data_IF_133083422380
#
_entry.id   IF_133083422380
#
_cell.length_a   1.000
_cell.length_b   1.000
_cell.length_c   1.000
_cell.angle_alpha   90.00
_cell.angle_beta   90.00
_cell.angle_gamma   90.00
#
_symmetry.space_group_name_H-M   'P 1'
#
loop_
_entity.id
_entity.type
_entity.pdbx_description
1 polymer ?
#
# COMPACT_ATOMS: atom_id res chain seq x y z
N UNK A 1 23.60 -6.67 -16.11
CA UNK A 1 23.26 -8.33 -14.87
C UNK A 1 22.93 -6.90 -13.33
N UNK A 2 21.87 -6.82 -13.68
CA UNK A 2 21.14 -6.35 -12.38
C UNK A 2 19.63 -6.50 -12.30
N UNK A 3 20.03 -7.48 -11.64
CA UNK A 3 18.50 -8.57 -11.51
C UNK A 3 18.61 -9.37 -9.93
N UNK A 4 17.82 -9.21 -8.93
CA UNK A 4 17.69 -9.78 -7.89
C UNK A 4 18.22 -9.41 -6.63
N UNK A 5 17.71 -7.89 -5.95
CA UNK A 5 17.68 -7.84 -4.59
C UNK A 5 16.94 -7.38 -4.38
N UNK A 6 15.47 -7.93 -4.74
CA UNK A 6 14.07 -7.22 -4.21
C UNK A 6 14.06 -7.81 -2.82
N UNK A 7 13.99 -7.39 -1.74
CA UNK A 7 13.45 -7.68 -0.52
C UNK A 7 12.57 -9.10 -0.61
N UNK A 8 13.17 -9.90 0.44
CA UNK A 8 12.24 -10.81 0.88
C UNK A 8 10.68 -10.65 1.76
N UNK A 9 10.75 -9.10 1.97
CA UNK A 9 9.33 -9.09 2.52
C UNK A 9 8.30 -8.72 0.75
N UNK A 10 8.73 -8.32 -0.39
CA UNK A 10 8.10 -8.01 -1.69
C UNK A 10 7.41 -9.40 -1.93
N UNK A 11 8.42 -10.47 -1.86
CA UNK A 11 7.70 -11.71 -2.29
C UNK A 11 7.07 -12.36 -1.06
N UNK A 12 6.87 -12.24 -0.36
CA UNK A 12 5.55 -12.10 0.58
C UNK A 12 4.42 -11.94 0.17
N UNK A 13 4.17 -10.04 0.41
CA UNK A 13 3.65 -9.54 0.00
C UNK A 13 2.99 -9.25 -0.72
N UNK A 14 3.54 -9.69 -2.16
CA UNK A 14 2.38 -10.12 -3.25
C UNK A 14 2.24 -11.13 -3.45
N UNK A 15 3.10 -12.59 -2.87
CA UNK A 15 1.87 -13.75 -3.03
C UNK A 15 1.36 -13.68 -1.83
N UNK A 16 1.21 -13.16 -0.95
CA UNK A 16 0.16 -13.04 0.06
C UNK A 16 -1.35 -12.24 -0.18
N UNK A 17 -1.28 -11.37 -1.12
CA UNK A 17 -2.46 -10.81 -2.18
C UNK A 17 -2.66 -11.98 -2.49
N UNK A 18 -2.08 -12.44 -3.75
CA UNK A 18 -2.52 -13.47 -4.67
C UNK A 18 -3.59 -14.82 -3.54
N UNK A 19 -2.74 -15.10 -2.56
CA UNK A 19 -3.32 -16.30 -1.90
C UNK A 19 -4.24 -16.04 -1.27
N UNK A 20 -4.78 -15.12 -0.42
CA UNK A 20 -5.79 -14.68 -0.02
C UNK A 20 -7.02 -13.80 -0.70
N UNK A 21 -6.50 -13.30 -2.34
CA UNK A 21 -7.53 -13.02 -3.39
C UNK A 21 -7.88 -14.52 -3.59
N UNK A 22 -7.13 -15.73 -4.20
CA UNK A 22 -7.40 -16.65 -3.93
C UNK A 22 -8.16 -17.61 -3.42
N UNK A 23 -8.51 -17.30 -2.07
CA UNK A 23 -9.30 -18.09 -1.00
C UNK A 23 -10.63 -17.21 -1.05
N UNK A 24 -10.68 -15.95 -1.14
CA UNK A 24 -11.98 -15.50 -1.38
C UNK A 24 -12.88 -15.06 -2.21
N UNK A 25 -12.18 -16.06 -3.81
CA UNK A 25 -12.83 -15.81 -5.12
C UNK A 25 -13.13 -17.66 -5.38
N UNK A 26 -12.10 -18.60 -4.90
CA UNK A 26 -13.16 -20.01 -4.71
C UNK A 26 -14.13 -19.95 -4.17
N UNK A 27 -13.92 -19.85 -2.67
CA UNK A 27 -15.26 -19.34 -2.05
C UNK A 27 -16.40 -18.70 -2.16
N UNK A 28 -16.27 -17.75 -3.53
CA UNK A 28 -17.42 -16.97 -3.89
C UNK A 28 -17.93 -17.23 -5.05
N UNK A 29 -17.21 -18.00 -5.74
CA UNK A 29 -17.37 -18.81 -7.04
C UNK A 29 -18.11 -20.05 -7.18
N UNK A 30 -18.11 -21.11 -5.28
CA UNK A 30 -18.53 -22.51 -5.15
C UNK A 30 -17.48 -23.50 -5.57
N UNK A 31 -16.87 -23.02 -5.92
CA UNK A 31 -15.51 -23.73 -6.58
C UNK A 31 -14.87 -24.94 -5.67
N UNK A 32 -15.19 -24.69 -4.60
CA UNK A 32 -14.46 -26.08 -3.23
C UNK A 32 -15.20 -25.82 -1.99
N UNK A 33 -16.17 -27.04 -2.01
CA UNK A 33 -16.76 -27.42 -1.08
C UNK A 33 -15.82 -28.33 0.45
N UNK A 34 -14.60 -28.19 0.00
CA UNK A 34 -13.51 -29.15 0.67
C UNK A 34 -12.34 -28.26 1.38
N UNK A 35 -12.27 -26.83 1.07
CA UNK A 35 -11.53 -26.25 2.26
C UNK A 35 -12.43 -25.05 3.02
N UNK A 36 -12.66 -25.14 3.87
CA UNK A 36 -12.83 -23.76 5.08
C UNK A 36 -11.58 -23.23 5.22
N UNK A 37 -11.71 -22.04 4.19
CA UNK A 37 -11.35 -21.45 4.84
C UNK A 37 -11.77 -19.82 5.56
N UNK A 38 -10.98 -19.33 6.68
CA UNK A 38 -11.35 -18.10 7.01
C UNK A 38 -11.83 -17.34 6.27
N UNK A 39 -12.77 -17.01 5.85
CA UNK A 39 -13.62 -15.69 4.75
C UNK A 39 -13.04 -14.22 5.58
N UNK A 40 -13.48 -14.05 7.13
CA UNK A 40 -13.41 -13.16 7.63
C UNK A 40 -11.75 -13.12 7.80
N UNK A 41 -10.89 -13.56 7.99
CA UNK A 41 -9.33 -13.49 7.92
C UNK A 41 -9.08 -13.20 6.51
N UNK A 42 -9.16 -13.70 5.61
CA UNK A 42 -8.97 -13.69 4.37
C UNK A 42 -9.16 -12.25 3.56
N UNK A 43 -10.48 -11.64 4.15
CA UNK A 43 -10.41 -10.18 4.16
C UNK A 43 -9.36 -9.22 4.51
N UNK A 44 -9.93 -9.56 6.10
CA UNK A 44 -8.63 -8.61 6.76
C UNK A 44 -7.13 -8.99 6.36
N UNK A 45 -6.61 -9.79 5.87
CA UNK A 45 -5.03 -10.30 5.46
C UNK A 45 -4.98 -9.17 4.26
N UNK A 46 -6.09 -9.60 2.93
CA UNK A 46 -5.95 -8.84 2.11
C UNK A 46 -6.02 -7.17 2.13
N UNK A 47 -7.21 -6.86 2.97
CA UNK A 47 -6.93 -5.01 2.86
C UNK A 47 -5.67 -4.91 3.91
N UNK A 48 -5.49 -5.56 4.44
CA UNK A 48 -4.18 -5.37 4.88
C UNK A 48 -2.80 -5.07 4.33
N UNK A 49 -2.23 -6.12 3.28
CA UNK A 49 -1.74 -6.48 2.58
C UNK A 49 -1.66 -5.59 1.39
N UNK A 50 -2.81 -5.26 1.04
CA UNK A 50 -2.98 -4.05 -0.12
C UNK A 50 -2.67 -2.89 0.49
N UNK A 51 -2.78 -2.52 1.95
CA UNK A 51 -1.95 -1.43 2.46
C UNK A 51 -0.67 -1.53 2.15
N UNK A 52 -0.05 -2.01 2.79
CA UNK A 52 1.86 -2.63 3.45
C UNK A 52 2.44 -2.45 1.65
N UNK A 53 1.45 -3.09 0.57
CA UNK A 53 2.11 -3.48 -0.39
C UNK A 53 2.51 -1.62 -1.10
N UNK A 54 1.60 -0.98 -0.99
CA UNK A 54 1.15 0.41 -1.26
C UNK A 54 2.38 1.66 -0.08
N UNK A 55 2.65 0.96 1.05
CA UNK A 55 4.10 1.93 2.04
C UNK A 55 5.72 1.17 1.48
N UNK A 56 6.33 2.29 0.38
CA UNK A 56 7.59 2.38 -0.11
C UNK A 56 8.28 1.16 0.50
N UNK A 57 8.62 1.24 1.74
CA UNK A 57 9.56 0.50 2.14
C UNK A 57 9.05 -0.82 2.55
N UNK A 58 8.01 -1.58 2.32
CA UNK A 58 7.36 -2.75 3.08
C UNK A 58 8.25 -3.07 1.57
N UNK A 59 8.44 -2.69 0.34
CA UNK A 59 9.45 -3.17 -0.95
C UNK A 59 10.76 -2.07 -0.80
N UNK A 60 11.15 -2.31 0.42
CA UNK A 60 12.58 -1.83 -0.23
C UNK A 60 13.26 -2.62 0.03
N UNK A 61 14.86 -2.33 0.60
CA UNK A 61 16.21 -3.09 0.06
C UNK A 61 16.01 -4.24 1.08
N UNK A 62 16.73 -5.52 0.89
CA UNK A 62 16.81 -6.79 1.66
C UNK A 62 18.12 -6.22 3.17
N UNK A 63 19.31 -5.65 2.52
CA UNK A 63 20.47 -5.36 3.21
C UNK A 63 19.87 -4.47 4.82
N UNK A 64 18.81 -2.93 4.21
CA UNK A 64 18.34 -2.50 5.50
C UNK A 64 17.18 -2.71 6.18
N UNK A 65 16.49 -3.71 5.63
CA UNK A 65 15.26 -4.68 6.18
C UNK A 65 14.09 -3.46 6.16
N UNK A 66 13.91 -3.16 4.65
CA UNK A 66 13.49 -1.91 4.36
C UNK A 66 13.48 -1.10 4.70
N UNK A 67 14.75 -0.17 5.31
CA UNK A 67 15.01 0.83 6.49
C UNK A 67 14.82 0.78 7.75
N UNK A 68 14.62 0.04 8.36
CA UNK A 68 14.43 -0.43 9.75
C UNK A 68 15.88 -0.18 10.59
N UNK A 69 17.07 -0.51 9.69
CA UNK A 69 18.55 -0.56 9.97
C UNK A 69 19.16 1.11 10.19
N UNK A 70 18.50 1.69 9.08
CA UNK A 70 18.69 3.52 8.85
C UNK A 70 18.23 3.53 10.02
N UNK A 71 19.40 4.19 11.09
CA UNK A 71 19.01 4.87 12.24
C UNK A 71 18.66 6.52 11.40
N UNK A 72 17.58 7.48 12.03
CA UNK A 72 17.63 8.68 11.54
C UNK A 72 16.97 9.33 12.71
N UNK A 73 17.24 10.55 13.19
CA UNK A 73 16.19 11.58 14.04
C UNK A 73 14.91 12.07 13.08
N UNK A 74 13.51 11.55 13.62
CA UNK A 74 12.83 12.79 13.15
C UNK A 74 12.65 13.98 14.03
N UNK A 75 12.74 15.04 13.59
CA UNK A 75 13.13 16.36 14.28
C UNK A 75 14.15 15.99 15.67
N UNK A 76 13.35 16.16 16.94
CA UNK A 76 14.08 15.68 17.96
C UNK A 76 13.89 14.19 18.57
N UNK A 77 13.19 13.59 17.79
CA UNK A 77 13.12 11.93 18.71
C UNK A 77 13.82 11.49 17.45
N UNK A 78 14.89 10.16 17.87
CA UNK A 78 15.56 9.18 17.09
C UNK A 78 14.56 7.82 16.97
N UNK A 79 14.97 7.61 15.59
CA UNK A 79 13.78 6.74 14.91
C UNK A 79 14.29 6.02 14.27
N UNK A 80 13.93 5.02 13.17
CA UNK A 80 14.59 4.32 11.84
C UNK A 80 13.72 4.57 10.93
N UNK A 81 14.48 4.72 9.42
CA UNK A 81 13.35 5.54 8.17
C UNK A 81 11.99 4.78 7.95
N UNK A 82 12.12 3.38 8.07
CA UNK A 82 10.80 2.43 8.23
C UNK A 82 9.41 2.82 8.42
N UNK A 83 9.93 3.18 10.20
CA UNK A 83 8.89 3.98 10.95
C UNK A 83 8.40 5.34 10.78
N UNK A 84 9.55 5.81 9.72
CA UNK A 84 9.19 7.49 9.56
C UNK A 84 7.97 7.34 8.76
N UNK A 85 7.86 6.59 7.72
CA UNK A 85 7.14 6.03 6.63
C UNK A 85 5.72 5.57 6.88
N UNK A 86 6.19 4.32 7.89
CA UNK A 86 4.57 3.48 8.57
C UNK A 86 3.66 5.09 9.48
N UNK A 87 4.59 5.55 9.80
CA UNK A 87 3.86 6.55 10.74
C UNK A 87 3.49 8.00 11.11
N UNK A 88 5.25 8.19 11.26
CA UNK A 88 5.43 9.69 11.87
C UNK A 88 5.55 10.85 10.53
N UNK A 89 5.44 10.54 9.50
CA UNK A 89 5.01 11.47 8.66
C UNK A 89 3.29 11.93 8.26
N UNK A 90 2.80 10.55 8.39
CA UNK A 90 1.28 10.77 9.08
C UNK A 90 0.56 11.24 10.07
N UNK A 91 1.28 11.48 11.20
CA UNK A 91 1.18 11.45 12.13
C UNK A 91 1.74 12.90 12.32
N UNK A 92 2.57 13.49 11.69
CA UNK A 92 2.95 14.84 11.78
C UNK A 92 1.93 15.63 11.19
N UNK A 93 1.51 14.85 10.06
CA UNK A 93 0.67 15.77 8.77
C UNK A 93 -0.90 15.90 9.85
N UNK A 94 -1.46 15.11 10.59
CA UNK A 94 -2.37 14.70 10.93
C UNK A 94 -2.15 16.05 12.38
N UNK A 95 -1.22 15.84 12.64
CA UNK A 95 -1.34 17.16 13.73
C UNK A 95 -0.71 18.71 13.16
N UNK A 96 -0.43 18.69 12.50
CA UNK A 96 0.22 19.86 11.62
C UNK A 96 -0.88 20.75 10.79
N UNK A 97 -0.89 19.59 10.11
CA UNK A 97 -2.12 20.44 8.76
C UNK A 97 -3.56 20.28 8.80
N UNK A 98 -3.66 18.99 9.51
CA UNK A 98 -5.35 18.54 9.43
C UNK A 98 -5.64 18.61 10.77
N UNK A 99 -5.29 19.45 11.95
CA UNK A 99 -6.04 20.15 12.72
C UNK A 99 -6.18 18.75 14.09
N UNK A 100 -4.94 18.03 13.95
CA UNK A 100 -5.11 16.80 14.64
C UNK A 100 -6.33 15.89 14.50
N UNK A 101 -7.18 15.92 13.49
CA UNK A 101 -8.08 15.15 12.94
C UNK A 101 -7.51 14.04 11.71
N UNK A 102 -7.70 12.85 11.70
CA UNK A 102 -7.43 12.19 10.84
C UNK A 102 -8.95 12.26 9.72
N UNK A 103 -10.01 12.44 10.23
CA UNK A 103 -10.81 12.58 9.53
C UNK A 103 -10.70 13.43 7.97
N UNK A 104 -9.98 14.84 8.74
CA UNK A 104 -9.83 15.83 8.07
C UNK A 104 -8.62 15.56 7.07
N UNK A 105 -7.82 14.81 7.14
CA UNK A 105 -6.74 14.20 6.23
C UNK A 105 -7.33 13.18 5.21
N UNK A 106 -8.26 12.37 5.40
CA UNK A 106 -9.57 11.59 5.24
C UNK A 106 -9.91 12.19 4.09
N UNK A 107 -10.87 13.14 4.01
CA UNK A 107 -11.19 13.91 3.16
C UNK A 107 -10.73 14.48 2.78
N UNK A 108 -9.48 15.20 2.86
CA UNK A 108 -8.40 16.07 1.89
C UNK A 108 -8.04 15.24 1.01
N UNK A 109 -7.30 13.99 0.72
CA UNK A 109 -7.54 12.69 0.18
C UNK A 109 -8.60 12.17 -1.01
N UNK A 110 -9.44 12.16 -0.17
CA UNK A 110 -10.85 11.93 -1.04
C UNK A 110 -11.31 12.80 -1.69
N UNK A 111 -10.63 14.68 -1.42
CA UNK A 111 -10.72 15.46 -2.78
C UNK A 111 -10.03 15.18 -3.58
N UNK A 112 -8.82 15.20 -3.46
CA UNK A 112 -7.57 14.99 -3.93
C UNK A 112 -7.68 14.12 -5.29
N UNK A 113 -8.68 12.69 -5.07
CA UNK A 113 -8.99 11.64 -5.80
C UNK A 113 -10.24 12.13 -6.87
N UNK A 114 -10.69 13.20 -6.24
CA UNK A 114 -11.99 13.72 -7.62
C UNK A 114 -11.41 14.58 -8.23
N UNK A 115 -10.37 15.45 -7.85
CA UNK A 115 -9.82 16.49 -8.42
C UNK A 115 -8.44 16.53 -8.71
N UNK A 116 -7.56 16.45 -8.19
CA UNK A 116 -6.43 16.69 -8.64
C UNK A 116 -5.68 15.54 -9.09
N UNK A 117 -6.12 13.62 -8.95
CA UNK A 117 -5.99 12.89 -9.59
C UNK A 117 -6.99 11.93 -10.26
N UNK A 118 -7.77 13.05 -10.52
CA UNK A 118 -9.49 12.16 -11.10
C UNK A 118 -8.70 11.40 -12.62
N UNK A 119 -7.51 12.27 -13.26
CA UNK A 119 -7.16 11.47 -14.57
C UNK A 119 -6.32 10.09 -14.45
N UNK A 120 -5.77 10.17 -13.16
CA UNK A 120 -5.27 8.84 -12.68
C UNK A 120 -5.92 7.75 -12.36
N UNK A 121 -6.76 7.78 -11.44
CA UNK A 121 -7.92 7.01 -10.83
C UNK A 121 -8.27 5.64 -11.70
N UNK A 122 -8.62 6.04 -12.96
CA UNK A 122 -8.67 5.14 -14.15
C UNK A 122 -7.80 4.05 -14.26
N UNK A 123 -6.40 4.98 -14.03
CA UNK A 123 -5.52 3.82 -14.39
C UNK A 123 -4.85 3.01 -13.17
N UNK A 124 -5.63 3.36 -11.98
CA UNK A 124 -5.18 2.96 -10.40
C UNK A 124 -6.39 2.02 -10.44
N UNK A 125 -7.40 2.16 -10.94
CA UNK A 125 -8.24 0.71 -10.55
C UNK A 125 -8.37 -0.48 -11.64
N UNK A 126 -7.44 -0.18 -12.84
CA UNK A 126 -7.04 -0.85 -13.87
C UNK A 126 -5.71 -2.12 -13.22
N UNK A 127 -6.27 -3.28 -13.44
CA UNK A 127 -5.56 -4.33 -13.36
C UNK A 127 -5.67 -5.91 -14.91
N UNK A 128 -4.67 -5.43 -15.29
CA UNK A 128 -4.87 -6.11 -17.27
C UNK A 128 -5.47 -7.44 -17.00
N UNK A 129 -5.65 -8.13 -18.46
CA UNK A 129 -5.54 -9.40 -18.80
C UNK A 129 -6.14 -9.72 -17.58
N UNK A 130 -8.06 -9.41 -17.74
CA UNK A 130 -8.56 -10.30 -16.67
C UNK A 130 -8.34 -10.28 -14.90
N UNK A 131 -7.47 -9.89 -14.56
CA UNK A 131 -7.04 -10.68 -13.25
C UNK A 131 -7.45 -9.18 -12.03
N UNK A 132 -7.83 -10.28 -11.31
CA UNK A 132 -8.52 -9.92 -9.94
C UNK A 132 -7.82 -8.69 -8.93
N UNK A 133 -6.17 -9.08 -9.15
CA UNK A 133 -5.73 -8.02 -8.71
C UNK A 133 -4.21 -8.48 -9.33
N UNK A 134 -3.51 -6.91 -8.72
CA UNK A 134 -2.13 -6.55 -9.88
C UNK A 134 -0.78 -6.34 -8.98
N UNK A 135 -0.40 -7.27 -7.85
CA UNK A 135 0.24 -6.63 -6.86
C UNK A 135 1.60 -6.71 -7.27
N UNK A 136 2.03 -7.39 -8.41
CA UNK A 136 3.69 -6.71 -8.78
C UNK A 136 3.91 -5.68 -9.54
N UNK A 137 2.78 -5.39 -10.20
CA UNK A 137 2.29 -3.32 -10.55
C UNK A 137 2.65 -2.48 -9.26
N UNK A 138 1.92 -2.74 -8.10
CA UNK A 138 1.81 -2.58 -6.91
C UNK A 138 3.13 -2.35 -6.63
N UNK A 139 4.21 -3.58 -5.95
CA UNK A 139 5.16 -3.29 -5.64
C UNK A 139 6.30 -2.49 -6.60
N UNK A 140 6.69 -2.85 -7.78
CA UNK A 140 6.98 -2.11 -8.79
C UNK A 140 7.29 -0.44 -8.62
N UNK A 141 5.81 -0.12 -8.50
CA UNK A 141 5.48 1.22 -8.13
C UNK A 141 6.02 1.86 -6.72
N UNK A 142 6.22 0.95 -5.63
CA UNK A 142 6.64 0.99 -4.59
C UNK A 142 7.84 1.43 -4.60
N UNK A 143 8.50 0.56 -4.90
CA UNK A 143 10.25 0.65 -4.98
C UNK A 143 10.59 1.49 -5.61
N UNK A 144 10.17 1.76 -6.62
CA UNK A 144 10.45 3.26 -7.88
C UNK A 144 9.82 4.48 -6.32
N UNK A 145 8.84 4.98 -5.69
CA UNK A 145 9.05 5.23 -4.37
C UNK A 145 9.62 5.77 -3.59
N UNK A 146 10.86 4.40 -3.45
CA UNK A 146 11.56 3.83 -1.80
C UNK A 146 12.66 4.72 -2.63
N UNK A 147 12.92 3.85 -3.66
CA UNK A 147 14.16 4.82 -4.07
C UNK A 147 14.53 6.28 -4.57
N UNK A 148 13.51 6.28 -4.73
CA UNK A 148 13.35 8.06 -5.63
C UNK A 148 13.23 8.78 -4.40
N UNK A 149 12.41 8.72 -3.75
CA UNK A 149 11.94 9.28 -1.93
C UNK A 149 12.59 9.61 -0.79
N UNK A 150 12.51 7.73 -0.23
CA UNK A 150 12.48 7.08 0.92
C UNK A 150 13.97 7.17 0.84
N UNK A 151 14.72 6.77 0.46
CA UNK A 151 16.35 6.26 1.05
C UNK A 151 16.79 7.59 0.38
N UNK A 152 16.42 8.46 -0.29
CA UNK A 152 16.97 10.26 -0.76
C UNK A 152 17.10 11.03 0.29
N UNK A 153 18.44 11.13 0.48
CA UNK A 153 18.48 12.15 1.67
C UNK A 153 18.27 11.38 3.12
N UNK A 154 18.11 10.07 3.08
CA UNK A 154 18.18 9.49 4.23
C UNK A 154 19.01 8.43 5.26
N UNK A 155 20.63 9.17 5.06
CA UNK A 155 21.60 8.58 5.36
C UNK A 155 21.27 8.04 7.11
N UNK A 156 22.24 7.00 7.50
CA UNK A 156 22.51 6.34 9.11
C UNK A 156 22.57 8.11 9.64
N UNK A 157 21.86 8.17 10.86
CA UNK A 157 22.41 9.53 11.96
C UNK A 157 21.08 11.09 11.24
N UNK A 158 21.54 10.90 10.05
CA UNK A 158 20.64 12.02 10.00
C UNK A 158 19.30 12.72 10.08
N UNK A 159 19.00 13.88 10.05
CA UNK A 159 17.86 14.49 11.04
C UNK A 159 17.11 15.26 10.05
N UNK A 160 15.47 14.12 10.05
CA UNK A 160 14.72 14.47 8.96
C UNK A 160 13.56 15.69 9.53
N UNK A 161 13.35 16.37 8.91
CA UNK A 161 12.54 17.59 9.41
C UNK A 161 11.85 18.12 8.07
N UNK A 162 11.30 19.62 8.18
CA UNK A 162 10.13 19.99 7.27
C UNK A 162 11.00 19.78 5.68
N UNK A 163 11.82 19.83 5.45
CA UNK A 163 11.92 19.39 4.28
C UNK A 163 11.53 18.11 3.56
N UNK A 164 12.30 17.04 4.52
CA UNK A 164 12.16 15.56 4.12
C UNK A 164 10.96 15.40 4.22
N UNK A 165 9.54 16.29 5.42
CA UNK A 165 8.22 16.12 5.33
C UNK A 165 7.93 16.65 4.26
N UNK A 166 7.71 17.77 3.71
CA UNK A 166 6.98 18.46 2.82
C UNK A 166 7.14 17.95 1.72
N UNK A 167 7.77 17.74 1.28
CA UNK A 167 8.36 16.59 -0.04
C UNK A 167 8.01 14.96 -0.18
N UNK A 168 8.06 14.64 0.94
CA UNK A 168 7.34 13.31 1.00
C UNK A 168 6.19 13.47 1.45
N UNK A 169 5.42 13.51 1.84
CA UNK A 169 4.14 13.82 2.39
C UNK A 169 3.19 13.81 1.15
N UNK A 170 3.24 14.45 -0.16
CA UNK A 170 2.40 14.13 -1.29
C UNK A 170 2.29 13.01 -1.85
N UNK A 171 3.95 12.13 -1.58
CA UNK A 171 4.23 10.74 -2.18
C UNK A 171 3.23 9.64 -0.76
N UNK A 172 3.31 10.05 0.53
CA UNK A 172 2.25 9.30 1.31
C UNK A 172 1.02 9.11 0.98
N UNK A 173 0.01 10.62 0.59
CA UNK A 173 -0.87 10.81 0.41
C UNK A 173 -1.54 9.92 -0.36
N UNK A 174 -0.42 10.24 -1.79
CA UNK A 174 -0.88 9.47 -2.90
C UNK A 174 -0.72 8.05 -2.90
N UNK A 175 -0.13 7.32 -2.17
CA UNK A 175 -0.19 6.05 -1.89
C UNK A 175 -0.94 5.74 -1.16
N UNK A 176 -0.96 6.16 0.01
CA UNK A 176 -2.68 5.94 0.63
C UNK A 176 -3.96 5.63 -0.06
N UNK A 177 -3.96 6.94 -0.95
CA UNK A 177 -5.09 6.82 -2.07
C UNK A 177 -5.55 5.68 -2.74
N UNK A 178 -4.26 5.50 -3.72
CA UNK A 178 -3.69 4.31 -4.59
C UNK A 178 -4.32 2.89 -3.63
N UNK A 179 -3.24 2.78 -2.74
CA UNK A 179 -4.12 1.55 -1.61
C UNK A 179 -5.57 1.50 -1.70
N UNK A 180 -6.70 2.58 -1.09
CA UNK A 180 -7.75 2.39 -1.16
C UNK A 180 -8.75 2.14 -2.14
N UNK A 181 -8.24 2.93 -3.17
CA UNK A 181 -8.90 2.75 -4.86
C UNK A 181 -8.52 1.08 -5.04
N UNK A 182 -7.02 0.58 -5.01
CA UNK A 182 -6.87 -0.42 -5.68
C UNK A 182 -7.88 -1.68 -4.95
N UNK A 183 -8.10 -1.90 -3.77
CA UNK A 183 -8.65 -2.05 -2.66
C UNK A 183 -10.08 -2.61 -3.14
N UNK A 184 -10.90 -0.91 -3.34
CA UNK A 184 -11.94 -1.10 -3.45
C UNK A 184 -12.21 -1.60 -4.73
N UNK A 185 -11.77 -1.69 -5.83
CA UNK A 185 -11.07 -2.38 -7.41
C UNK A 185 -11.33 -3.83 -7.29
N UNK A 186 -9.96 -4.16 -6.33
CA UNK A 186 -9.98 -5.81 -6.24
C UNK A 186 -11.32 -6.27 -5.50
N UNK A 187 -11.81 -5.60 -4.39
CA UNK A 187 -13.47 -6.21 -3.79
C UNK A 187 -14.20 -6.05 -4.64
N UNK A 188 -14.43 -5.20 -5.69
CA UNK A 188 -15.75 -4.75 -6.69
C UNK A 188 -15.42 -5.95 -7.81
N UNK A 189 -14.40 -6.62 -8.34
CA UNK A 189 -14.17 -7.44 -8.80
C UNK A 189 -14.43 -8.93 -8.45
N UNK A 190 -13.99 -8.97 -7.18
CA UNK A 190 -14.19 -10.62 -6.30
C UNK A 190 -16.01 -10.71 -6.31
N UNK A 191 -16.72 -9.89 -5.65
CA UNK A 191 -17.85 -9.35 -5.28
C UNK A 191 -19.17 -8.98 -6.97
N UNK A 192 -18.54 -8.80 -7.83
CA UNK A 192 -19.44 -8.13 -8.54
C UNK A 192 -19.83 -9.12 -9.76
N UNK A 193 -19.24 -10.51 -9.65
CA UNK A 193 -19.56 -11.80 -10.58
C UNK A 193 -20.92 -12.21 -9.83
N UNK A 194 -21.93 -11.62 -10.86
CA UNK A 194 -23.88 -11.77 -11.01
C UNK A 194 -23.44 -13.34 -10.42
N UNK A 195 -24.34 -13.98 -9.48
CA UNK A 195 -24.61 -15.35 -8.62
C UNK A 195 -25.75 -15.50 -10.03
N UNK A 196 -24.88 -16.55 -10.95
CA UNK A 196 -25.83 -17.18 -11.75
C UNK A 196 -26.67 -17.52 -10.97
N UNK A 197 -27.68 -17.29 -10.42
CA UNK A 197 -28.99 -18.40 -9.68
C UNK A 197 -29.31 -18.68 -10.59
N UNK A 198 -29.25 -20.18 -10.91
CA UNK A 198 -29.77 -21.17 -11.77
C UNK A 198 -30.97 -20.63 -11.85
N UNK A 199 -31.81 -20.22 -12.84
CA UNK A 199 -33.33 -20.16 -12.89
C UNK A 199 -33.44 -21.52 -13.30
N UNK A 200 -34.53 -21.83 -12.54
CA UNK A 200 -35.36 -22.76 -11.92
C UNK A 200 -36.14 -23.30 -13.00
#
# INVERSE_FOLDING_TARGET
MLTLQISSVIINTAVTIFNYTKQLFSAYQGYSPQLSYNLTEALMFLAHFIGDVHQPLHVGFLGDLGGNTITVSWYRRKTNLHHVWDTMIIDSAVKTLYGSDLATMIQAIQRNITDAWSNDVSSWKNCGHNQTVCPNVYASESVRMACKFAYRNATPGSTLEDEYFLSRLPIVEKRLAQGGIRLAAVLNRLFNSEVKIAQA
#
